data_IF_626269301510
#
_entry.id   IF_626269301510
#
_cell.length_a   1.000
_cell.length_b   1.000
_cell.length_c   1.000
_cell.angle_alpha   90.00
_cell.angle_beta   90.00
_cell.angle_gamma   90.00
#
_symmetry.space_group_name_H-M   'P 1'
#
loop_
_entity.id
_entity.type
_entity.pdbx_description
1 polymer ?
#
# COMPACT_ATOMS: atom_id res chain seq x y z
N UNK A 1 12.67 17.62 -0.90
CA UNK A 1 11.15 16.87 -1.14
C UNK A 1 11.97 15.05 -0.96
N UNK A 2 11.23 14.39 0.18
CA UNK A 2 11.83 13.05 -0.12
C UNK A 2 10.84 12.13 -0.48
N UNK A 3 10.75 11.11 -1.33
CA UNK A 3 9.61 10.22 -1.67
C UNK A 3 10.12 9.02 -1.21
N UNK A 4 9.33 8.48 -0.40
CA UNK A 4 9.62 6.77 -0.12
C UNK A 4 8.99 6.45 -1.43
N UNK A 5 9.57 5.74 -1.68
CA UNK A 5 9.34 4.50 -3.39
C UNK A 5 9.92 3.51 -3.00
N UNK A 6 9.09 2.37 -2.25
CA UNK A 6 9.82 1.24 -2.21
C UNK A 6 8.36 0.07 -2.14
N UNK A 7 7.58 0.83 -2.88
CA UNK A 7 6.43 -0.12 -2.86
C UNK A 7 6.39 -1.50 -3.27
N UNK A 8 5.73 -2.29 -2.70
CA UNK A 8 5.55 -3.67 -2.86
C UNK A 8 4.00 -4.04 -3.34
N UNK A 9 3.51 -4.69 -4.35
CA UNK A 9 1.98 -4.85 -4.48
C UNK A 9 1.38 -6.13 -3.80
N UNK A 10 2.16 -6.97 -3.20
CA UNK A 10 1.85 -7.61 -2.68
C UNK A 10 1.34 -9.24 -3.29
N UNK A 11 1.62 -9.09 -4.66
CA UNK A 11 1.86 -10.36 -5.43
C UNK A 11 3.09 -11.17 -5.79
N UNK A 12 2.28 -11.88 -6.39
CA UNK A 12 3.31 -12.98 -7.39
C UNK A 12 3.09 -12.90 -8.86
N UNK A 13 3.32 -11.98 -9.68
CA UNK A 13 3.00 -11.95 -11.30
C UNK A 13 3.98 -12.52 -12.03
N UNK A 14 3.16 -13.12 -13.49
CA UNK A 14 3.99 -13.51 -14.57
C UNK A 14 3.89 -12.18 -15.43
N UNK A 15 4.45 -11.61 -15.29
CA UNK A 15 4.92 -10.41 -16.30
C UNK A 15 4.50 -10.16 -17.49
N UNK A 16 5.14 -11.53 -18.44
CA UNK A 16 4.88 -11.18 -19.45
C UNK A 16 3.59 -11.86 -20.10
N UNK A 17 2.76 -12.74 -18.91
CA UNK A 17 1.42 -12.88 -19.10
C UNK A 17 0.63 -11.78 -18.64
N UNK A 18 0.88 -10.96 -17.77
CA UNK A 18 0.10 -9.46 -17.46
C UNK A 18 0.51 -8.33 -18.26
N UNK A 19 1.79 -8.37 -19.12
CA UNK A 19 1.71 -7.14 -20.53
C UNK A 19 0.81 -7.99 -21.60
N UNK A 20 0.74 -9.34 -21.46
CA UNK A 20 -0.30 -9.30 -22.83
C UNK A 20 -1.70 -9.58 -22.86
N UNK A 21 -1.86 -9.52 -21.43
CA UNK A 21 -3.71 -9.03 -21.22
C UNK A 21 -4.05 -7.96 -21.43
N UNK A 22 -2.82 -6.73 -21.66
CA UNK A 22 -2.99 -5.13 -21.53
C UNK A 22 -4.45 -5.01 -20.51
N UNK A 23 -4.79 -5.09 -19.45
CA UNK A 23 -6.05 -5.00 -18.56
C UNK A 23 -5.56 -3.38 -17.58
N UNK A 24 -6.91 -2.72 -17.70
CA UNK A 24 -6.68 -1.72 -17.15
C UNK A 24 -7.52 -2.79 -15.49
N UNK A 25 -7.39 -2.60 -14.22
CA UNK A 25 -7.39 -3.16 -13.37
C UNK A 25 -9.28 -2.91 -12.81
N UNK A 26 -9.99 -3.72 -13.69
CA UNK A 26 -11.38 -3.19 -13.39
C UNK A 26 -11.83 -4.35 -13.12
N UNK A 27 -12.78 -4.28 -11.92
CA UNK A 27 -13.81 -5.62 -11.17
C UNK A 27 -14.15 -7.01 -12.03
N UNK A 28 -14.79 -6.19 -13.14
CA UNK A 28 -15.05 -7.59 -13.78
C UNK A 28 -13.78 -8.41 -14.37
N UNK A 29 -12.84 -7.88 -14.77
CA UNK A 29 -11.58 -8.41 -15.16
C UNK A 29 -10.61 -9.63 -13.85
N UNK A 30 -11.66 -9.51 -12.67
CA UNK A 30 -10.77 -10.52 -11.48
C UNK A 30 -10.17 -11.95 -11.36
N UNK A 31 -11.21 -12.40 -12.51
CA UNK A 31 -11.44 -13.84 -13.24
C UNK A 31 -9.70 -13.82 -13.95
N UNK A 32 -10.13 -13.17 -14.93
CA UNK A 32 -8.75 -12.85 -15.61
C UNK A 32 -7.46 -13.14 -14.91
N UNK A 33 -7.08 -12.95 -13.61
CA UNK A 33 -6.16 -12.23 -13.52
C UNK A 33 -5.48 -13.44 -12.12
N UNK A 34 -6.55 -14.22 -11.77
CA UNK A 34 -6.65 -15.51 -10.90
C UNK A 34 -5.41 -16.85 -11.10
N UNK A 35 -5.17 -16.66 -12.42
CA UNK A 35 -4.03 -17.51 -12.97
C UNK A 35 -2.42 -16.99 -13.53
N UNK A 36 -2.67 -15.62 -13.15
CA UNK A 36 -1.50 -14.61 -13.24
C UNK A 36 -0.71 -13.61 -12.27
N UNK A 37 -2.06 -13.61 -11.13
CA UNK A 37 -1.49 -12.84 -9.88
C UNK A 37 -1.96 -14.15 -8.83
N UNK A 38 -0.53 -14.08 -8.12
CA UNK A 38 -0.75 -14.71 -6.91
C UNK A 38 -0.79 -14.23 -5.97
N UNK A 39 -1.20 -14.20 -4.93
CA UNK A 39 -1.06 -13.69 -3.32
C UNK A 39 -0.77 -14.78 -2.72
N UNK A 40 0.57 -14.97 -1.88
CA UNK A 40 0.75 -15.82 -1.08
C UNK A 40 0.81 -14.73 0.69
N UNK A 41 0.80 -15.96 1.56
CA UNK A 41 0.62 -15.29 2.90
C UNK A 41 2.36 -14.50 3.22
N UNK A 42 3.29 -15.03 2.79
CA UNK A 42 4.79 -14.17 2.43
C UNK A 42 4.87 -12.98 2.26
N UNK A 43 4.03 -12.82 0.58
CA UNK A 43 3.98 -11.83 0.02
C UNK A 43 3.14 -10.79 0.98
N UNK A 44 2.20 -10.69 1.72
CA UNK A 44 1.44 -10.10 2.20
C UNK A 44 2.35 -9.40 3.48
N UNK A 45 2.99 -10.19 4.17
CA UNK A 45 3.76 -10.14 5.12
C UNK A 45 5.02 -8.92 4.96
N UNK A 46 5.19 -9.20 3.61
CA UNK A 46 6.67 -8.95 2.82
C UNK A 46 5.83 -7.17 2.60
N UNK A 47 4.82 -7.36 1.66
CA UNK A 47 4.01 -5.66 1.09
C UNK A 47 3.89 -5.47 2.41
N UNK A 48 2.89 -5.73 3.92
CA UNK A 48 2.98 -4.66 4.92
C UNK A 48 4.37 -4.43 5.23
N UNK A 49 5.49 -5.16 5.65
CA UNK A 49 6.60 -4.62 6.01
C UNK A 49 7.42 -3.43 5.34
N UNK A 50 7.10 -3.43 3.91
CA UNK A 50 7.44 -2.57 2.97
C UNK A 50 6.81 -1.20 3.73
N UNK A 51 5.70 -1.79 2.77
CA UNK A 51 4.18 -0.46 2.69
C UNK A 51 4.52 0.10 3.37
N UNK A 52 4.16 -0.84 4.52
CA UNK A 52 3.41 0.71 5.70
C UNK A 52 4.49 0.55 7.20
N UNK A 53 5.31 -0.29 7.49
CA UNK A 53 6.59 -0.10 8.31
C UNK A 53 7.28 0.80 8.16
N UNK A 54 8.01 -0.08 6.66
CA UNK A 54 9.42 1.00 6.37
C UNK A 54 9.15 2.11 6.00
N UNK A 55 7.40 2.20 5.60
CA UNK A 55 7.55 3.77 5.15
C UNK A 55 7.50 4.65 6.76
N UNK A 56 6.84 3.74 7.55
CA UNK A 56 6.68 4.93 8.81
C UNK A 56 8.45 4.84 9.72
N UNK A 57 8.90 3.98 9.35
CA UNK A 57 10.50 3.91 10.31
C UNK A 57 11.05 4.89 9.21
N UNK A 58 11.44 5.12 8.25
CA UNK A 58 12.22 6.14 7.24
C UNK A 58 11.78 7.43 7.39
N UNK A 59 10.44 7.52 7.39
CA UNK A 59 9.32 8.77 8.40
C UNK A 59 10.07 9.18 9.58
N UNK A 60 10.07 7.69 10.92
CA UNK A 60 10.58 8.76 11.67
C UNK A 60 11.57 8.77 11.90
N UNK A 61 12.36 8.35 11.46
CA UNK A 61 14.14 8.31 11.30
C UNK A 61 14.58 9.73 10.59
N UNK A 62 13.45 10.59 9.72
CA UNK A 62 13.81 11.23 9.10
C UNK A 62 13.30 12.71 10.03
N UNK A 63 11.88 12.49 11.02
CA UNK A 63 11.47 13.68 11.43
C UNK A 63 12.80 14.76 11.78
N UNK A 64 13.74 14.62 12.70
CA UNK A 64 14.49 15.02 13.44
C UNK A 64 15.11 16.43 12.23
N UNK A 65 15.17 16.07 11.21
CA UNK A 65 15.55 16.64 10.33
C UNK A 65 15.02 17.12 9.73
N UNK A 66 14.06 17.07 9.22
CA UNK A 66 12.65 17.47 8.57
C UNK A 66 12.29 18.57 9.72
N UNK A 67 12.27 18.80 11.03
CA UNK A 67 11.98 19.95 11.65
C UNK A 67 13.14 20.91 11.09
N UNK A 68 14.30 21.27 11.01
CA UNK A 68 14.96 21.38 11.02
C UNK A 68 15.26 22.45 9.45
N UNK A 69 14.10 22.06 8.79
CA UNK A 69 13.60 22.73 7.35
C UNK A 69 12.36 23.49 7.15
N UNK A 70 12.32 25.07 7.03
CA UNK A 70 10.98 25.70 6.78
C UNK A 70 9.98 25.82 5.69
N UNK A 71 10.25 24.39 5.12
CA UNK A 71 8.89 24.42 4.20
C UNK A 71 9.52 22.42 4.07
N UNK A 72 9.23 21.93 4.87
CA UNK A 72 10.00 20.00 4.87
C UNK A 72 8.37 19.58 4.58
N UNK A 73 8.45 18.89 3.43
CA UNK A 73 7.22 17.83 3.07
C UNK A 73 7.37 16.31 2.92
N UNK A 74 6.29 15.48 3.72
CA UNK A 74 6.01 14.21 3.61
C UNK A 74 5.08 13.81 2.49
N UNK A 75 6.10 13.22 1.46
CA UNK A 75 4.89 12.83 0.16
C UNK A 75 4.70 11.05 0.66
N UNK A 76 3.51 10.42 1.02
CA UNK A 76 3.34 9.14 0.90
C UNK A 76 2.22 8.76 -0.05
N UNK A 77 3.38 7.69 -1.11
CA UNK A 77 2.69 7.56 -2.37
C UNK A 77 1.79 6.23 -2.19
N UNK A 78 0.95 6.44 -2.72
CA UNK A 78 -0.35 5.21 -2.16
C UNK A 78 -0.98 5.14 -3.80
N UNK A 79 -1.85 3.67 -3.29
CA UNK A 79 -2.45 3.18 -4.54
C UNK A 79 -4.20 3.49 -4.97
N UNK A 80 -4.99 3.95 -5.58
CA UNK A 80 -6.75 3.58 -5.49
C UNK A 80 -6.87 2.34 -5.12
N UNK A 81 -6.22 1.22 -4.89
CA UNK A 81 -6.34 -0.27 -4.56
C UNK A 81 -6.98 0.06 -2.51
N UNK A 82 -6.03 1.06 -1.84
CA UNK A 82 -5.86 1.35 -0.70
C UNK A 82 -7.20 1.97 -0.36
N UNK A 83 -8.39 2.36 -1.25
CA UNK A 83 -9.78 3.26 -1.18
C UNK A 83 -10.33 1.94 0.11
N UNK A 84 -11.08 2.88 1.46
CA UNK A 84 -12.07 1.75 2.00
C UNK A 84 -13.15 0.87 1.07
N UNK A 85 -13.82 1.15 -0.04
CA UNK A 85 -15.03 0.75 -1.06
C UNK A 85 -14.16 -0.72 -1.58
N UNK A 86 -12.72 -0.76 -1.20
CA UNK A 86 -12.11 -2.44 -1.23
C UNK A 86 -11.91 -3.33 -0.71
N UNK A 87 -12.09 -2.60 0.91
CA UNK A 87 -11.62 -3.74 1.39
C UNK A 87 -13.15 -4.92 1.87
N UNK A 88 -12.30 -5.59 2.61
CA UNK A 88 -13.65 -6.89 2.34
C UNK A 88 -14.32 -7.05 3.82
N UNK A 89 -13.19 -6.57 5.07
CA UNK A 89 -13.23 -6.62 6.25
C UNK A 89 -14.19 -5.27 6.97
N UNK A 90 -15.19 -5.59 7.72
CA UNK A 90 -16.14 -4.48 7.76
C UNK A 90 -15.28 -3.90 9.25
N UNK A 91 -14.67 -4.86 10.03
CA UNK A 91 -14.15 -4.15 11.33
C UNK A 91 -12.77 -3.19 10.88
N UNK A 92 -12.65 -3.69 9.79
CA UNK A 92 -10.87 -2.69 9.32
C UNK A 92 -11.72 -1.81 8.74
N UNK A 93 -12.50 -1.55 8.03
CA UNK A 93 -13.24 -0.51 7.52
C UNK A 93 -13.77 0.48 8.62
N UNK A 94 -14.46 0.07 9.83
CA UNK A 94 -14.98 0.96 10.68
C UNK A 94 -13.87 1.37 11.10
N UNK A 95 -12.73 0.47 11.80
CA UNK A 95 -11.27 1.12 12.30
C UNK A 95 -11.03 2.10 11.24
N UNK A 96 -10.37 1.69 10.14
CA UNK A 96 -9.78 2.65 9.30
C UNK A 96 -10.58 4.17 8.43
N UNK A 97 -11.87 4.19 8.66
CA UNK A 97 -12.50 5.02 8.11
C UNK A 97 -13.33 6.00 9.79
N UNK A 98 -13.12 5.94 10.75
CA UNK A 98 -12.78 6.77 11.85
C UNK A 98 -12.26 7.98 11.41
N UNK A 99 -13.03 9.36 11.71
CA UNK A 99 -12.30 10.66 11.21
C UNK A 99 -11.31 10.97 12.37
N UNK A 100 -11.83 10.73 13.58
CA UNK A 100 -11.24 11.48 15.03
C UNK A 100 -10.60 10.07 15.79
N UNK A 101 -10.00 9.63 16.69
CA UNK A 101 -9.76 8.77 17.41
C UNK A 101 -8.89 7.65 16.78
N UNK A 102 -8.38 7.51 15.99
CA UNK A 102 -7.11 7.05 15.46
C UNK A 102 -6.17 6.38 16.14
N UNK A 103 -5.67 5.47 16.77
CA UNK A 103 -4.23 5.42 17.76
C UNK A 103 -3.44 4.97 16.25
N UNK A 104 -1.99 4.47 16.98
CA UNK A 104 -1.62 3.68 16.01
C UNK A 104 -0.98 2.65 16.49
N UNK A 105 -0.42 1.51 15.50
CA UNK A 105 -0.61 0.23 16.20
C UNK A 105 0.28 -0.29 17.40
N UNK A 106 -0.11 -0.58 18.23
CA UNK A 106 0.40 -0.92 19.44
C UNK A 106 1.63 -2.29 19.50
#
# INVERSE_FOLDING_TARGET
MQVNNAGDGGIIADGDALRAMNLAVEEEKAGLLKGVMQQTYEKAEECIAINYYGCKGVTEALIPLLLLSDSARIVNVSSDLGQLKFFSNELAKEVLGAADGLTGES
#
